data_IF_052706217735
#
_entry.id   IF_052706217735
#
_cell.length_a   1.000
_cell.length_b   1.000
_cell.length_c   1.000
_cell.angle_alpha   90.00
_cell.angle_beta   90.00
_cell.angle_gamma   90.00
#
_symmetry.space_group_name_H-M   'P 1'
#
loop_
_entity.id
_entity.type
_entity.pdbx_description
1 polymer ?
#
# COMPACT_ATOMS: atom_id res chain seq x y z
N UNK A 1 39.22 -14.94 19.80
CA UNK A 1 39.19 -13.94 19.23
C UNK A 1 38.14 -13.59 17.74
N UNK A 2 36.66 -13.59 18.17
CA UNK A 2 35.75 -14.13 17.31
C UNK A 2 35.57 -12.85 16.55
N UNK A 3 35.83 -13.01 14.97
CA UNK A 3 35.64 -11.47 14.52
C UNK A 3 34.19 -11.65 13.85
N UNK A 4 33.15 -10.98 14.84
CA UNK A 4 31.83 -10.84 15.05
C UNK A 4 31.86 -9.61 13.71
N UNK A 5 31.41 -10.01 12.48
CA UNK A 5 31.00 -8.94 11.38
C UNK A 5 29.94 -8.26 11.72
N UNK A 6 30.33 -7.17 11.96
CA UNK A 6 29.62 -5.95 12.83
C UNK A 6 28.73 -5.68 11.25
N UNK A 7 27.55 -6.34 11.19
CA UNK A 7 26.54 -6.12 10.45
C UNK A 7 26.18 -4.56 10.12
N UNK A 8 26.98 -3.17 8.99
CA UNK A 8 26.65 -2.22 8.74
C UNK A 8 24.56 -2.08 9.37
N UNK A 9 24.03 -1.09 9.96
CA UNK A 9 22.60 -1.26 10.35
C UNK A 9 22.21 -0.52 8.76
N UNK A 10 21.14 -1.14 8.27
CA UNK A 10 21.03 -0.54 6.90
C UNK A 10 20.61 1.32 6.79
N UNK A 11 20.06 1.70 7.94
CA UNK A 11 19.65 2.95 8.10
C UNK A 11 20.32 3.51 9.40
N UNK A 12 20.26 4.90 9.62
CA UNK A 12 21.18 5.50 10.61
C UNK A 12 19.68 5.67 11.68
N UNK A 13 20.03 5.95 13.07
CA UNK A 13 19.11 6.21 13.89
C UNK A 13 18.44 7.08 13.94
N UNK A 14 18.70 8.52 13.50
CA UNK A 14 17.79 9.23 12.51
C UNK A 14 16.93 8.91 11.85
N UNK A 15 17.01 8.40 11.10
CA UNK A 15 16.10 7.43 9.30
C UNK A 15 15.00 6.37 10.32
N UNK A 16 15.59 5.93 10.99
CA UNK A 16 14.85 4.93 11.78
C UNK A 16 13.35 5.26 13.01
N UNK A 17 13.69 6.23 13.28
CA UNK A 17 12.74 7.33 13.99
C UNK A 17 12.05 7.78 13.47
N UNK A 18 12.79 8.89 12.32
CA UNK A 18 11.53 9.52 11.19
C UNK A 18 10.54 8.73 10.83
N UNK A 19 11.24 7.50 10.22
CA UNK A 19 10.21 6.52 9.45
C UNK A 19 9.32 6.13 10.71
N UNK A 20 9.40 5.67 11.74
CA UNK A 20 8.71 4.77 12.96
C UNK A 20 7.60 5.71 13.46
N UNK A 21 7.95 7.02 13.48
CA UNK A 21 7.53 8.79 14.07
C UNK A 21 5.93 8.54 13.22
N UNK A 22 6.49 9.13 11.94
CA UNK A 22 6.18 9.62 10.80
C UNK A 22 4.72 8.72 10.23
N UNK A 23 5.12 7.29 10.03
CA UNK A 23 4.31 6.39 10.04
C UNK A 23 3.68 5.92 11.17
N UNK A 24 3.96 6.33 12.44
CA UNK A 24 2.92 5.99 13.62
C UNK A 24 2.17 7.13 13.92
N UNK A 25 1.79 8.16 13.29
CA UNK A 25 1.10 9.57 12.76
C UNK A 25 0.30 8.66 11.86
N UNK A 26 0.64 8.14 10.93
CA UNK A 26 0.08 8.14 9.67
C UNK A 26 -0.96 6.78 9.86
N UNK A 27 -0.66 6.09 10.96
CA UNK A 27 -1.84 4.83 11.46
C UNK A 27 -2.89 6.22 12.17
N UNK A 28 -2.82 6.88 12.73
CA UNK A 28 -3.60 7.44 13.45
C UNK A 28 -4.56 8.06 12.46
N UNK A 29 -4.07 8.96 11.07
CA UNK A 29 -4.59 9.28 10.42
C UNK A 29 -5.35 8.72 9.46
N UNK A 30 -4.41 7.15 9.60
CA UNK A 30 -5.48 6.11 8.38
C UNK A 30 -6.88 5.47 9.09
N UNK A 31 -6.46 5.36 10.79
CA UNK A 31 -7.79 5.42 11.15
C UNK A 31 -9.25 6.39 10.69
N UNK A 32 -8.76 7.69 11.40
CA UNK A 32 -9.21 8.54 10.89
C UNK A 32 -10.20 8.98 9.74
N UNK A 33 -9.27 8.38 8.96
CA UNK A 33 -9.62 8.47 7.14
C UNK A 33 -10.89 7.73 7.07
N UNK A 34 -10.54 6.21 7.44
CA UNK A 34 -11.41 5.24 7.32
C UNK A 34 -12.51 5.27 8.29
N UNK A 35 -12.77 5.65 9.00
CA UNK A 35 -13.96 5.79 9.85
C UNK A 35 -14.91 7.04 9.40
N UNK A 36 -14.39 8.18 9.03
CA UNK A 36 -15.14 9.19 7.75
C UNK A 36 -15.74 8.82 6.91
N UNK A 37 -14.54 8.25 6.09
CA UNK A 37 -15.16 7.45 4.66
C UNK A 37 -16.75 6.31 4.71
N UNK A 38 -16.17 5.60 6.21
CA UNK A 38 -16.95 3.92 6.41
C UNK A 38 -18.87 5.09 6.65
N UNK A 39 -18.39 6.03 7.80
CA UNK A 39 -19.28 6.57 7.89
C UNK A 39 -20.34 7.62 6.89
N UNK A 40 -19.42 8.13 6.12
CA UNK A 40 -19.92 9.38 4.61
C UNK A 40 -20.73 7.85 3.93
N UNK A 41 -19.83 7.06 3.54
CA UNK A 41 -20.92 5.66 2.98
C UNK A 41 -22.00 4.83 3.87
N UNK A 42 -22.40 4.78 4.75
CA UNK A 42 -23.07 4.21 5.37
C UNK A 42 -24.24 5.21 5.11
N UNK A 43 -23.92 6.78 5.62
CA UNK A 43 -24.67 7.73 5.14
C UNK A 43 -25.79 7.99 3.80
N UNK A 44 -24.99 7.12 2.85
CA UNK A 44 -25.01 7.44 1.66
C UNK A 44 -25.93 6.18 0.86
N UNK A 45 -26.13 5.26 2.11
CA UNK A 45 -26.98 4.34 2.06
C UNK A 45 -26.03 3.37 0.81
N UNK A 46 -24.74 3.28 0.98
CA UNK A 46 -24.01 2.30 0.03
C UNK A 46 -22.82 1.03 0.83
N UNK A 47 -23.71 0.60 0.92
CA UNK A 47 -23.01 -1.07 1.37
C UNK A 47 -21.44 -1.63 0.79
N UNK A 48 -21.76 -1.27 -0.54
CA UNK A 48 -20.22 -1.78 -1.28
C UNK A 48 -19.19 -0.52 -1.18
N UNK A 49 -19.62 0.76 -0.70
CA UNK A 49 -18.99 1.73 -0.13
C UNK A 49 -18.37 1.61 1.07
N UNK A 50 -19.51 0.76 2.10
CA UNK A 50 -18.38 0.55 3.31
C UNK A 50 -17.75 -0.40 3.27
N UNK A 51 -18.30 -1.14 2.69
CA UNK A 51 -16.73 -2.39 2.39
C UNK A 51 -15.74 -2.08 2.02
N UNK A 52 -15.91 -1.76 0.88
CA UNK A 52 -14.47 -1.03 0.04
C UNK A 52 -13.58 0.15 0.77
N UNK A 53 -14.48 0.97 1.85
CA UNK A 53 -13.55 1.91 2.71
C UNK A 53 -12.87 1.25 3.71
N UNK A 54 -13.54 -0.29 4.19
CA UNK A 54 -13.08 -0.61 5.15
C UNK A 54 -11.90 -1.40 4.84
N UNK A 55 -12.05 -1.98 3.95
CA UNK A 55 -10.97 -2.82 2.95
C UNK A 55 -9.54 -1.81 2.83
N UNK A 56 -9.89 -1.02 2.44
CA UNK A 56 -8.94 0.59 1.83
C UNK A 56 -8.53 0.80 3.26
N UNK A 57 -8.98 1.37 3.96
CA UNK A 57 -8.87 1.74 5.51
C UNK A 57 -7.50 0.58 6.19
N UNK A 58 -8.59 -0.72 6.01
CA UNK A 58 -8.00 -1.37 6.86
C UNK A 58 -6.20 -2.18 6.71
N UNK A 59 -5.90 -1.82 5.15
CA UNK A 59 -4.46 -2.52 4.20
C UNK A 59 -4.16 -0.81 4.40
N UNK A 60 -4.52 0.46 4.69
CA UNK A 60 -3.60 1.81 5.13
C UNK A 60 -2.73 1.71 6.50
N UNK A 61 -3.81 1.14 7.13
CA UNK A 61 -3.49 0.95 9.14
C UNK A 61 -2.73 -0.16 9.07
N UNK A 62 -2.82 -1.34 8.37
CA UNK A 62 -1.71 -1.84 8.35
C UNK A 62 0.12 -2.20 7.84
N UNK A 63 -0.35 -1.14 6.64
CA UNK A 63 1.21 -0.69 5.86
C UNK A 63 1.78 0.27 6.85
N UNK A 64 1.05 1.21 7.13
CA UNK A 64 1.82 1.75 8.64
C UNK A 64 2.25 1.67 9.77
N UNK A 65 1.04 0.45 10.19
CA UNK A 65 1.39 -0.11 11.45
C UNK A 65 2.61 -1.58 11.41
N UNK A 66 2.97 -1.61 10.06
CA UNK A 66 3.95 -3.09 9.85
C UNK A 66 5.26 -2.01 10.05
N UNK A 67 5.02 -0.66 9.24
CA UNK A 67 5.81 -0.06 9.18
C UNK A 67 6.57 0.75 10.49
N UNK A 68 5.91 1.16 11.18
CA UNK A 68 6.03 1.44 12.20
C UNK A 68 6.84 0.55 13.24
N UNK A 69 6.45 -0.27 13.20
CA UNK A 69 6.62 -1.82 14.06
C UNK A 69 8.52 -2.18 13.78
N UNK A 70 8.42 -2.28 12.08
CA UNK A 70 9.95 -2.46 11.66
C UNK A 70 10.57 -1.26 12.17
N UNK A 71 10.17 -0.26 11.90
CA UNK A 71 11.36 0.93 12.08
C UNK A 71 11.79 1.22 13.89
N UNK A 72 10.66 0.57 14.44
CA UNK A 72 10.85 0.88 15.68
C UNK A 72 11.99 -0.12 16.44
N UNK A 73 11.97 -1.39 16.24
CA UNK A 73 12.83 -2.62 16.42
C UNK A 73 14.08 -2.20 16.46
N UNK A 74 15.05 -3.12 17.43
CA UNK A 74 16.79 -2.58 17.53
C UNK A 74 17.31 -3.26 16.24
N UNK A 75 18.31 -3.29 15.69
CA UNK A 75 19.09 -3.81 14.53
C UNK A 75 19.40 -5.38 15.21
N UNK A 76 19.86 -6.42 13.76
CA UNK A 76 19.99 -7.54 14.47
C UNK A 76 18.82 -8.47 15.30
N UNK A 77 17.89 -8.45 15.41
CA UNK A 77 16.61 -9.09 16.33
C UNK A 77 16.16 -9.95 15.23
N UNK A 78 15.41 -10.68 15.51
CA UNK A 78 14.74 -11.95 14.11
C UNK A 78 13.35 -10.47 13.97
N UNK A 79 12.31 -10.18 14.83
CA UNK A 79 11.52 -9.88 15.00
C UNK A 79 11.87 -8.51 13.91
N UNK A 80 13.00 -7.84 13.90
CA UNK A 80 12.82 -6.88 12.99
C UNK A 80 13.10 -7.79 11.61
N UNK A 81 13.78 -8.38 11.18
CA UNK A 81 13.50 -9.51 10.13
C UNK A 81 12.54 -9.41 9.43
N UNK A 82 11.58 -10.22 10.33
CA UNK A 82 10.05 -10.64 10.18
C UNK A 82 9.19 -9.37 9.79
N UNK A 83 9.04 -8.37 10.73
CA UNK A 83 8.57 -6.98 10.33
C UNK A 83 8.96 -6.61 8.99
N UNK A 84 10.48 -6.44 8.88
CA UNK A 84 10.38 -5.98 6.99
C UNK A 84 10.00 -6.52 6.24
N UNK A 85 10.10 -8.55 6.28
CA UNK A 85 8.63 -8.93 5.19
C UNK A 85 7.10 -8.15 5.38
N UNK A 86 6.98 -8.04 6.56
CA UNK A 86 5.34 -7.29 6.74
C UNK A 86 4.87 -6.14 6.26
N UNK A 87 6.68 -5.18 6.53
CA UNK A 87 6.47 -4.14 5.76
C UNK A 87 6.31 -3.96 4.26
N UNK A 88 7.54 -4.84 3.43
CA UNK A 88 7.24 -4.58 2.00
C UNK A 88 5.93 -5.26 1.79
N UNK A 89 5.47 -6.41 2.48
CA UNK A 89 4.41 -7.20 1.74
C UNK A 89 3.35 -6.24 1.93
N UNK A 90 2.97 -5.64 3.01
CA UNK A 90 1.97 -4.49 3.12
C UNK A 90 1.61 -3.65 2.05
N UNK A 91 2.93 -3.32 1.01
CA UNK A 91 2.95 -2.65 0.14
C UNK A 91 1.70 -3.13 -0.71
N UNK A 92 1.93 -4.09 -0.90
CA UNK A 92 1.05 -4.96 -1.91
C UNK A 92 -0.24 -4.96 -1.85
N UNK A 93 -0.49 -5.20 -0.64
CA UNK A 93 -2.14 -5.04 0.08
C UNK A 93 -2.42 -3.42 -0.14
N UNK A 94 -1.50 -2.57 0.33
CA UNK A 94 -1.76 -0.93 0.33
C UNK A 94 -2.41 -1.00 -1.37
N UNK A 95 -1.70 -1.15 -2.46
CA UNK A 95 -1.93 -0.68 -3.42
C UNK A 95 -3.31 -1.49 -4.57
N UNK A 96 -3.97 -2.99 -3.25
CA UNK A 96 -4.58 -3.62 -3.44
C UNK A 96 -5.88 -2.71 -3.30
N UNK A 97 -5.71 -2.85 -2.03
CA UNK A 97 -6.56 -1.61 -1.17
C UNK A 97 -7.03 -0.66 -2.08
N UNK A 98 -6.42 0.61 -2.93
CA UNK A 98 -6.57 1.51 -3.52
C UNK A 98 -7.64 1.35 -4.69
N UNK A 99 -7.46 -0.01 -5.08
CA UNK A 99 -8.29 -0.20 -6.48
C UNK A 99 -9.19 -0.13 -6.06
N UNK A 100 -9.75 -1.20 -4.59
CA UNK A 100 -11.04 -2.04 -4.04
C UNK A 100 -11.95 -0.73 -4.66
N UNK A 101 -11.97 0.76 -4.16
CA UNK A 101 -12.52 1.23 -3.88
C UNK A 101 -13.44 1.68 -5.84
N UNK A 102 -12.36 1.77 -6.06
CA UNK A 102 -12.38 2.13 -7.96
C UNK A 102 -13.24 0.95 -8.79
N UNK A 103 -12.92 -0.64 -8.54
CA UNK A 103 -13.22 -1.55 -9.12
C UNK A 103 -14.73 -2.03 -8.41
N UNK A 104 -14.90 -1.74 -7.27
CA UNK A 104 -16.30 -2.32 -7.24
C UNK A 104 -17.01 -1.07 -6.75
N UNK A 105 -17.30 0.07 -6.83
CA UNK A 105 -17.73 1.82 -6.72
C UNK A 105 -17.96 2.29 -8.06
N UNK A 106 -16.49 2.69 -8.38
CA UNK A 106 -16.85 3.11 -9.42
C UNK A 106 -17.15 2.92 -11.31
N UNK A 107 -16.25 1.58 -11.26
CA UNK A 107 -15.58 0.86 -12.54
C UNK A 107 -17.47 -0.16 -12.70
N UNK A 108 -18.06 -0.50 -11.72
CA UNK A 108 -18.91 -1.63 -11.81
C UNK A 108 -18.73 -2.87 -12.65
N UNK A 109 -19.55 -4.06 -12.71
CA UNK A 109 -19.47 -4.31 -13.64
C UNK A 109 -18.33 -5.01 -14.41
N UNK A 110 -18.57 -5.74 -15.05
CA UNK A 110 -17.39 -6.61 -16.17
C UNK A 110 -15.88 -6.27 -15.87
N UNK A 111 -15.73 -5.13 -16.04
CA UNK A 111 -14.22 -4.43 -16.26
C UNK A 111 -13.84 -4.05 -14.98
N UNK A 112 -14.58 -3.30 -13.70
CA UNK A 112 -14.76 -3.26 -12.77
C UNK A 112 -13.82 -4.97 -11.99
N UNK A 113 -14.90 -5.98 -12.19
CA UNK A 113 -14.34 -7.39 -11.56
C UNK A 113 -12.56 -8.01 -12.22
N UNK A 114 -12.53 -7.61 -13.71
CA UNK A 114 -11.52 -7.98 -14.21
C UNK A 114 -10.47 -7.03 -13.49
N UNK A 115 -10.49 -6.00 -13.63
CA UNK A 115 -9.00 -5.10 -12.96
C UNK A 115 -9.19 -5.30 -11.09
N UNK A 116 -9.69 -5.51 -11.10
CA UNK A 116 -10.04 -6.08 -9.53
C UNK A 116 -9.09 -7.68 -9.13
N UNK A 117 -9.91 -8.33 -10.13
CA UNK A 117 -9.19 -9.96 -10.11
C UNK A 117 -7.59 -9.82 -10.62
N UNK A 118 -7.23 -8.88 -11.77
CA UNK A 118 -5.54 -8.86 -11.75
C UNK A 118 -5.01 -8.16 -10.90
N UNK A 119 -5.43 -6.95 -10.10
CA UNK A 119 -4.43 -6.71 -9.47
C UNK A 119 -4.51 -7.41 -8.13
N UNK A 120 -5.53 -8.41 -7.68
CA UNK A 120 -5.50 -8.75 -6.18
C UNK A 120 -4.53 -10.25 -6.73
N UNK A 121 -4.57 -10.97 -8.05
CA UNK A 121 -3.31 -11.90 -8.28
C UNK A 121 -2.15 -11.37 -8.38
N UNK A 122 -1.93 -10.21 -8.78
CA UNK A 122 -0.33 -9.38 -8.78
C UNK A 122 -0.05 -9.49 -7.03
N UNK A 123 -1.17 -8.88 -6.75
CA UNK A 123 -0.68 -8.68 -4.96
C UNK A 123 -0.26 -9.73 -3.89
N UNK A 124 -1.20 -10.28 -4.31
CA UNK A 124 -1.14 -12.32 -3.69
C UNK A 124 0.33 -12.63 -4.45
N UNK A 125 0.84 -12.36 -5.42
CA UNK A 125 1.94 -12.98 -6.48
C UNK A 125 3.00 -12.03 -5.71
N UNK A 126 3.12 -11.18 -5.81
CA UNK A 126 3.86 -9.80 -4.82
C UNK A 126 4.11 -10.79 -3.41
N UNK A 127 3.28 -10.72 -2.66
CA UNK A 127 3.26 -10.91 -0.79
C UNK A 127 4.26 -12.39 -1.22
N UNK A 128 3.54 -13.25 -1.63
CA UNK A 128 4.32 -15.04 -1.58
C UNK A 128 5.62 -15.39 -2.19
N UNK A 129 6.21 -14.36 -3.31
CA UNK A 129 7.53 -13.86 -3.21
C UNK A 129 8.58 -13.02 -2.70
N UNK A 130 8.06 -12.41 -1.50
CA UNK A 130 8.76 -10.96 -0.80
C UNK A 130 8.64 -12.37 0.27
N UNK A 131 7.66 -13.36 0.77
CA UNK A 131 7.93 -13.75 1.59
C UNK A 131 8.56 -15.13 1.99
N UNK A 132 8.99 -15.55 0.27
CA UNK A 132 9.93 -16.51 0.41
C UNK A 132 11.66 -16.00 0.07
N UNK A 133 11.70 -14.42 -0.21
CA UNK A 133 13.23 -13.99 -0.38
C UNK A 133 13.07 -12.90 -1.05
N UNK A 134 12.89 -11.82 0.04
CA UNK A 134 12.32 -10.40 -0.02
C UNK A 134 13.96 -9.65 -1.09
N UNK A 135 14.83 -10.55 -0.31
CA UNK A 135 16.42 -9.87 -1.39
C UNK A 135 16.49 -10.25 -2.94
N UNK A 136 16.23 -11.49 -3.30
CA UNK A 136 16.17 -11.90 -4.41
C UNK A 136 15.18 -11.24 -5.72
N UNK A 137 14.08 -10.94 -4.46
CA UNK A 137 12.77 -10.22 -5.79
C UNK A 137 12.62 -8.86 -5.41
N UNK A 138 13.54 -8.24 -4.67
CA UNK A 138 13.59 -6.55 -4.15
C UNK A 138 13.16 -5.96 -6.21
N UNK A 139 13.69 -6.33 -6.92
CA UNK A 139 13.89 -5.74 -8.03
C UNK A 139 12.65 -5.73 -8.95
N UNK A 140 11.89 -6.78 -8.94
CA UNK A 140 10.99 -7.39 -9.30
C UNK A 140 9.83 -7.01 -8.62
N UNK A 141 9.77 -7.09 -7.33
CA UNK A 141 8.55 -6.33 -6.89
C UNK A 141 8.51 -4.26 -7.05
N UNK A 142 9.80 -3.62 -7.25
CA UNK A 142 9.27 -2.63 -7.69
C UNK A 142 8.23 -2.42 -9.09
N UNK A 143 9.10 -3.20 -10.00
CA UNK A 143 8.68 -3.13 -10.67
C UNK A 143 7.12 -3.30 -11.15
N UNK A 144 6.76 -4.68 -10.26
CA UNK A 144 5.45 -4.61 -9.77
C UNK A 144 4.50 -3.77 -9.38
N UNK A 145 4.80 -3.23 -8.29
CA UNK A 145 4.50 -1.68 -7.89
C UNK A 145 4.05 -0.83 -8.80
N UNK A 146 4.96 -0.56 -9.13
CA UNK A 146 4.70 0.49 -10.49
C UNK A 146 3.70 0.16 -11.83
N UNK A 147 3.74 -1.04 -11.57
CA UNK A 147 2.78 -1.42 -13.10
C UNK A 147 1.20 -2.16 -12.19
N UNK A 148 0.89 -2.43 -10.99
CA UNK A 148 -0.40 -2.27 -10.34
C UNK A 148 -0.16 -0.58 -10.11
N UNK A 149 0.54 -0.24 -9.40
CA UNK A 149 -0.38 1.40 -9.22
C UNK A 149 -0.77 1.99 -10.90
N UNK A 150 -0.30 1.71 -11.71
CA UNK A 150 -1.20 2.25 -12.99
C UNK A 150 -1.41 1.53 -13.74
N UNK A 151 -2.37 0.67 -13.61
CA UNK A 151 -3.15 -0.57 -13.59
C UNK A 151 -4.10 0.27 -14.54
N UNK A 152 -4.86 1.41 -13.53
CA UNK A 152 -6.01 1.79 -13.66
C UNK A 152 -5.92 2.86 -15.00
N UNK A 153 -4.65 2.90 -16.11
CA UNK A 153 -4.50 3.34 -17.16
C UNK A 153 -5.66 2.74 -18.20
N UNK A 154 -5.95 1.34 -17.52
CA UNK A 154 -6.41 0.72 -18.85
C UNK A 154 -8.27 0.65 -18.20
N UNK A 155 -8.68 1.50 -17.45
CA UNK A 155 -9.32 1.84 -17.48
C UNK A 155 -9.99 3.62 -17.56
N UNK A 156 -9.14 4.23 -17.66
CA UNK A 156 -8.76 5.79 -17.73
C UNK A 156 -10.27 6.40 -17.97
N UNK A 157 -10.61 5.34 -19.51
CA UNK A 157 -12.32 6.60 -19.83
C UNK A 157 -13.03 6.23 -18.95
N UNK A 158 -13.25 5.13 -18.18
CA UNK A 158 -14.66 4.44 -17.75
C UNK A 158 -14.48 5.28 -15.84
N UNK A 159 -13.07 5.90 -15.70
CA UNK A 159 -12.78 6.22 -14.49
C UNK A 159 -13.39 7.64 -14.53
N UNK A 160 -13.10 8.52 -16.14
CA UNK A 160 -13.56 10.21 -16.45
C UNK A 160 -14.66 10.21 -16.50
N UNK A 161 -15.64 8.80 -16.99
CA UNK A 161 -16.95 9.41 -17.19
C UNK A 161 -18.07 9.05 -16.22
N UNK A 162 -17.17 8.14 -15.08
CA UNK A 162 -18.08 8.00 -13.64
C UNK A 162 -17.30 8.94 -12.17
N UNK A 163 -15.92 9.51 -12.44
CA UNK A 163 -15.46 10.54 -11.09
C UNK A 163 -15.82 11.58 -11.85
N UNK A 164 -15.67 12.66 -10.64
CA UNK A 164 -16.34 14.11 -11.34
C UNK A 164 -14.56 15.04 -11.24
N UNK A 165 -14.26 15.83 -12.25
CA UNK A 165 -12.60 16.51 -11.95
C UNK A 165 -12.10 16.31 -10.97
N UNK A 166 -12.65 16.75 -9.44
CA UNK A 166 -12.14 16.72 -8.45
C UNK A 166 -11.04 14.98 -8.01
N UNK A 167 -12.06 14.16 -8.38
CA UNK A 167 -11.88 12.69 -8.33
C UNK A 167 -10.39 12.50 -9.11
N UNK A 168 -10.86 12.74 -10.24
CA UNK A 168 -10.15 11.69 -11.67
C UNK A 168 -8.63 12.61 -11.33
N UNK A 169 -8.40 14.47 -10.65
CA UNK A 169 -7.08 15.18 -10.22
C UNK A 169 -6.47 14.48 -9.56
N UNK A 170 -7.46 14.44 -7.92
CA UNK A 170 -6.58 13.64 -7.07
C UNK A 170 -6.05 12.20 -7.41
N UNK A 171 -6.82 11.41 -8.17
CA UNK A 171 -6.20 10.25 -8.92
C UNK A 171 -4.72 10.35 -9.39
N UNK A 172 -4.77 11.47 -10.62
CA UNK A 172 -3.59 11.42 -11.28
C UNK A 172 -2.60 12.24 -10.07
N UNK A 173 -3.04 13.04 -9.40
CA UNK A 173 -1.78 13.72 -8.50
C UNK A 173 -0.96 12.75 -7.56
N UNK A 174 -1.92 11.96 -7.19
CA UNK A 174 -1.82 10.48 -6.62
C UNK A 174 -0.18 9.11 -6.98
N UNK A 175 -0.87 9.18 -8.15
CA UNK A 175 -0.27 8.39 -9.06
C UNK A 175 0.75 8.76 -9.24
N UNK A 176 0.98 10.43 -9.31
CA UNK A 176 2.30 11.07 -9.66
C UNK A 176 3.11 11.28 -8.56
N UNK A 177 2.83 11.27 -7.46
CA UNK A 177 3.47 11.20 -6.05
C UNK A 177 4.05 10.13 -5.69
N UNK A 178 3.17 8.81 -5.85
CA UNK A 178 3.30 7.57 -5.63
C UNK A 178 4.60 7.26 -6.92
N UNK A 179 4.36 7.72 -8.38
CA UNK A 179 5.58 7.51 -8.72
C UNK A 179 7.05 7.90 -8.27
N UNK A 180 7.12 9.15 -7.92
CA UNK A 180 8.41 10.00 -7.45
C UNK A 180 8.83 8.97 -6.32
N UNK A 181 8.07 8.46 -5.26
CA UNK A 181 8.27 7.98 -4.16
C UNK A 181 9.25 7.12 -4.61
N UNK A 182 8.30 5.81 -5.66
CA UNK A 182 8.72 4.75 -5.87
C UNK A 182 10.30 4.86 -6.58
N UNK A 183 10.72 5.77 -7.28
CA UNK A 183 11.78 6.02 -7.72
C UNK A 183 12.95 6.65 -6.58
N UNK A 184 12.44 7.37 -5.98
CA UNK A 184 13.36 7.61 -4.43
C UNK A 184 13.71 6.37 -3.73
N UNK A 185 13.11 5.56 -3.36
CA UNK A 185 13.33 4.61 -2.93
C UNK A 185 13.76 3.44 -3.75
N UNK A 186 13.90 3.15 -4.47
CA UNK A 186 14.93 1.91 -5.69
C UNK A 186 16.34 2.68 -5.57
#
# INVERSE_FOLDING_TARGET
>A
MENELVIKPRYTLSEELMSAISHGIGVLLAIAGMVLCIVKSASDGSAVGVVSSSLYGSFMIILYLMSTLYHSFKPNITAKKVFRIFDHCSIFLLIFGTYVPYTLVTLHGALGWTLFGIVLGAAVLGIVLNSINLEKYKKMSMICYLVMGWAIIGAIKQIYNNLDFNGVLLLVLGGIIYTIGAVLYG
#
